data_IF_148646623724
#
_entry.id   IF_148646623724
#
_cell.length_a   1.000
_cell.length_b   1.000
_cell.length_c   1.000
_cell.angle_alpha   90.00
_cell.angle_beta   90.00
_cell.angle_gamma   90.00
#
_symmetry.space_group_name_H-M   'P 1'
#
loop_
_entity.id
_entity.type
_entity.pdbx_description
1 polymer ?
#
# COMPACT_ATOMS: atom_id res chain seq x y z
N UNK A 1 1.49 2.39 4.61
CA UNK A 1 0.03 2.73 3.29
C UNK A 1 0.12 3.18 2.80
N UNK A 2 -0.16 3.55 1.34
CA UNK A 2 -0.48 4.58 0.31
C UNK A 2 -1.75 5.26 0.51
N UNK A 3 -1.64 6.71 0.56
CA UNK A 3 -2.68 7.89 0.66
C UNK A 3 -3.35 7.84 -0.74
N UNK A 4 -4.65 7.74 -0.93
CA UNK A 4 -5.56 8.23 -1.93
C UNK A 4 -6.24 8.89 -1.57
N UNK A 5 -6.51 10.05 -0.47
CA UNK A 5 -7.28 11.22 -0.07
C UNK A 5 -6.24 12.03 0.81
N UNK A 6 -6.59 13.08 0.56
CA UNK A 6 -5.49 14.18 1.24
C UNK A 6 -6.66 15.41 2.16
N UNK A 7 -7.09 15.31 3.18
CA UNK A 7 -8.48 16.19 3.72
C UNK A 7 -9.42 16.07 3.19
N UNK A 8 -9.82 15.05 3.13
CA UNK A 8 -11.14 14.51 2.49
C UNK A 8 -11.61 14.77 0.75
N UNK A 9 -10.37 15.42 0.09
CA UNK A 9 -10.29 15.36 -1.33
C UNK A 9 -9.59 14.08 -1.93
N UNK A 10 -10.20 13.33 -3.01
CA UNK A 10 -9.84 12.16 -3.91
C UNK A 10 -8.41 12.83 -4.39
N UNK A 11 -7.27 12.13 -4.44
CA UNK A 11 -6.12 12.19 -4.98
C UNK A 11 -6.58 11.80 -6.45
N UNK A 12 -6.35 12.69 -7.73
CA UNK A 12 -6.51 11.67 -8.73
C UNK A 12 -7.68 11.04 -9.09
N UNK A 13 -7.67 9.46 -9.30
CA UNK A 13 -8.73 8.52 -9.45
C UNK A 13 -8.96 7.78 -8.11
N UNK A 14 -8.02 8.26 -7.14
CA UNK A 14 -8.71 7.80 -6.03
C UNK A 14 -8.15 5.95 -5.54
N UNK A 15 -7.14 5.74 -6.81
CA UNK A 15 -6.15 4.39 -6.62
C UNK A 15 -4.98 4.47 -6.10
N UNK A 16 -4.69 3.28 -5.91
CA UNK A 16 -3.07 3.84 -5.39
C UNK A 16 -2.75 3.72 -7.18
N UNK A 17 -1.28 4.68 -7.21
CA UNK A 17 -0.45 4.81 -8.61
C UNK A 17 0.29 3.44 -8.65
N UNK A 18 0.97 3.60 -9.93
CA UNK A 18 1.66 2.87 -10.16
C UNK A 18 3.00 2.80 -10.07
N UNK A 19 3.44 4.00 -9.66
CA UNK A 19 4.78 4.37 -8.70
C UNK A 19 5.05 3.44 -7.26
N UNK A 20 3.80 3.95 -6.43
CA UNK A 20 4.01 3.50 -5.11
C UNK A 20 3.16 1.58 -5.14
N UNK A 21 2.74 1.38 -6.29
CA UNK A 21 3.17 -0.42 -6.31
C UNK A 21 4.52 -0.76 -6.50
N UNK A 22 5.60 -0.16 -7.48
CA UNK A 22 6.50 -0.42 -7.57
C UNK A 22 7.61 -0.50 -6.21
N UNK A 23 7.39 0.52 -5.77
CA UNK A 23 8.07 0.68 -4.45
C UNK A 23 7.96 -0.39 -3.57
N UNK A 24 6.20 -0.71 -3.27
CA UNK A 24 5.57 -1.81 -2.49
C UNK A 24 6.43 -2.69 -2.72
N UNK A 25 6.78 -3.29 -4.18
CA UNK A 25 7.23 -4.76 -4.48
C UNK A 25 9.17 -4.38 -4.17
N UNK A 26 9.44 -3.76 -4.53
CA UNK A 26 11.21 -3.90 -4.38
C UNK A 26 11.46 -3.55 -2.76
N UNK A 27 10.91 -2.82 -1.97
CA UNK A 27 10.19 -3.01 -0.50
C UNK A 27 10.39 -4.41 0.13
N UNK A 28 8.77 -5.36 -0.43
CA UNK A 28 9.15 -6.51 -0.21
C UNK A 28 10.31 -7.50 -0.70
N UNK A 29 10.68 -7.61 -1.88
CA UNK A 29 11.86 -8.07 -2.58
C UNK A 29 12.74 -8.26 -1.91
N UNK A 30 13.24 -7.01 -1.24
CA UNK A 30 14.16 -6.87 -0.37
C UNK A 30 14.32 -6.92 1.10
N UNK A 31 12.98 -7.11 1.67
CA UNK A 31 13.16 -7.73 2.84
C UNK A 31 12.48 -9.32 3.04
N UNK A 32 12.08 -9.83 1.81
CA UNK A 32 11.73 -11.74 1.34
C UNK A 32 10.61 -11.31 2.18
N UNK A 33 9.78 -10.34 2.44
CA UNK A 33 8.51 -10.37 2.73
C UNK A 33 7.57 -9.97 1.96
N UNK A 34 6.32 -10.45 1.72
CA UNK A 34 4.80 -9.79 1.22
C UNK A 34 4.60 -9.09 2.29
N UNK A 35 4.97 -7.30 2.43
CA UNK A 35 4.78 -6.75 3.13
C UNK A 35 3.00 -5.86 3.50
N UNK A 36 2.58 -6.37 2.00
CA UNK A 36 1.21 -5.75 1.77
C UNK A 36 0.38 -6.87 2.62
N UNK A 37 0.43 -8.12 2.55
CA UNK A 37 -0.33 -8.79 2.62
C UNK A 37 -0.13 -8.99 4.74
N UNK A 38 0.89 -8.82 4.64
CA UNK A 38 1.43 -8.62 6.42
C UNK A 38 0.83 -7.56 7.26
N UNK A 39 0.38 -6.54 6.16
CA UNK A 39 -0.31 -4.94 6.78
C UNK A 39 -1.95 -5.89 6.76
N UNK A 40 -2.85 -6.89 5.38
CA UNK A 40 -3.74 -6.67 5.84
C UNK A 40 -4.18 -7.97 6.53
N UNK A 41 -3.19 -8.84 6.83
CA UNK A 41 -3.63 -9.55 7.82
C UNK A 41 -3.19 -9.41 9.14
N UNK A 42 -2.63 -7.95 9.72
CA UNK A 42 -2.85 -7.11 11.37
C UNK A 42 -4.18 -6.31 11.33
N UNK A 43 -4.57 -5.97 10.09
CA UNK A 43 -6.25 -5.32 10.04
C UNK A 43 -7.45 -6.80 10.23
N UNK A 44 -7.25 -7.70 9.94
CA UNK A 44 -8.41 -8.82 9.82
C UNK A 44 -7.69 -9.91 11.16
N UNK A 45 -7.23 -9.10 12.26
CA UNK A 45 -6.98 -10.45 13.87
C UNK A 45 -8.29 -10.44 14.25
N UNK A 46 -8.83 -11.10 13.87
CA UNK A 46 -10.14 -12.49 14.98
C UNK A 46 -9.26 -12.35 16.27
#
# INVERSE_FOLDING_TARGET
MPATKYNGLTIADGKVGPITKKLLQGWSDRVGLDIVKQAEDQLHKD
#
